data_IF_519218203929
#
_entry.id   IF_519218203929
#
_cell.length_a   1.000
_cell.length_b   1.000
_cell.length_c   1.000
_cell.angle_alpha   90.00
_cell.angle_beta   90.00
_cell.angle_gamma   90.00
#
_symmetry.space_group_name_H-M   'P 1'
#
loop_
_entity.id
_entity.type
_entity.pdbx_description
1 polymer ?
#
# COMPACT_ATOMS: atom_id res chain seq x y z
N UNK A 1 10.87 -9.45 10.40
CA UNK A 1 10.32 -8.37 9.35
C UNK A 1 11.03 -7.01 10.08
N UNK A 2 11.22 -6.08 9.17
CA UNK A 2 12.02 -4.94 9.21
C UNK A 2 10.90 -4.16 10.61
N UNK A 3 12.00 -3.02 11.64
CA UNK A 3 11.10 -2.11 12.60
C UNK A 3 10.23 -1.58 11.42
N UNK A 4 11.07 -0.92 10.77
CA UNK A 4 10.46 0.06 9.21
C UNK A 4 9.93 -0.54 8.41
N UNK A 5 8.03 -0.49 8.48
CA UNK A 5 7.79 -1.25 6.95
C UNK A 5 7.55 -0.17 5.72
N UNK A 6 8.05 -1.10 4.90
CA UNK A 6 7.89 0.19 3.49
C UNK A 6 9.18 0.85 3.56
N UNK A 7 10.28 0.40 3.04
CA UNK A 7 11.43 1.19 3.34
C UNK A 7 11.62 2.11 1.58
N UNK A 8 10.62 1.76 1.16
CA UNK A 8 10.87 2.24 -0.65
C UNK A 8 12.35 2.40 -0.98
N UNK A 9 13.60 1.16 -0.59
CA UNK A 9 14.82 2.03 -1.07
C UNK A 9 15.00 1.67 -2.61
N UNK A 10 14.37 0.84 -3.02
CA UNK A 10 14.61 0.50 -4.34
C UNK A 10 13.96 1.95 -5.61
N UNK A 11 13.10 2.50 -4.90
CA UNK A 11 12.53 3.35 -5.95
C UNK A 11 13.24 4.70 -5.01
N UNK A 12 13.62 4.48 -4.51
CA UNK A 12 14.13 6.48 -3.86
C UNK A 12 15.76 6.23 -4.18
N UNK A 13 16.65 5.35 -4.14
CA UNK A 13 17.47 5.18 -3.77
C UNK A 13 18.66 6.27 -4.51
N UNK A 14 19.78 6.98 -3.85
CA UNK A 14 20.51 8.16 -4.15
C UNK A 14 19.58 9.48 -4.10
N UNK A 15 17.88 9.41 -3.94
CA UNK A 15 16.97 10.80 -4.07
C UNK A 15 15.95 10.57 -3.11
N UNK A 16 16.15 12.00 -2.22
CA UNK A 16 14.88 12.43 -0.92
C UNK A 16 13.62 13.35 -2.08
N UNK A 17 13.15 12.47 -2.47
CA UNK A 17 11.73 13.80 -2.89
C UNK A 17 11.05 13.83 -2.39
N UNK A 18 10.61 15.00 -2.38
CA UNK A 18 9.83 16.16 -1.41
C UNK A 18 8.48 16.21 -1.93
N UNK A 19 7.04 15.09 -1.99
CA UNK A 19 6.06 15.70 -2.11
C UNK A 19 4.71 16.07 -1.39
N UNK A 20 4.17 17.03 -2.23
CA UNK A 20 2.97 17.82 -1.28
C UNK A 20 2.21 16.59 -0.74
N UNK A 21 1.78 16.61 0.84
CA UNK A 21 1.42 15.46 1.56
C UNK A 21 1.95 14.04 1.85
N UNK A 22 2.86 14.46 1.66
CA UNK A 22 3.43 13.34 2.19
C UNK A 22 3.89 12.64 3.87
N UNK A 23 3.95 11.61 3.96
CA UNK A 23 3.82 10.75 5.39
C UNK A 23 5.24 10.39 5.75
N UNK A 24 6.48 9.69 4.73
CA UNK A 24 7.20 8.67 4.86
C UNK A 24 8.35 9.46 4.60
N UNK A 25 9.26 9.09 5.54
CA UNK A 25 10.64 9.07 5.42
C UNK A 25 11.08 7.88 4.18
N UNK A 26 11.72 7.64 3.57
CA UNK A 26 12.02 7.13 2.40
C UNK A 26 13.90 6.77 3.05
N UNK A 27 14.17 5.42 3.05
CA UNK A 27 15.55 5.03 3.40
C UNK A 27 16.05 4.90 1.47
N UNK A 28 17.20 6.33 1.52
CA UNK A 28 17.34 6.49 0.37
C UNK A 28 19.66 5.95 0.29
N UNK A 29 19.68 5.42 0.94
CA UNK A 29 21.60 4.70 1.25
C UNK A 29 21.86 3.68 1.97
N UNK A 30 22.53 2.94 0.90
CA UNK A 30 22.36 1.85 1.08
C UNK A 30 22.92 1.08 2.50
N UNK A 31 23.53 1.86 3.37
CA UNK A 31 24.24 1.63 4.74
C UNK A 31 22.79 1.24 5.62
N UNK A 32 21.88 2.41 5.46
CA UNK A 32 20.18 2.31 6.21
C UNK A 32 19.58 0.70 5.90
N UNK A 33 19.72 0.73 4.35
CA UNK A 33 18.94 -0.21 3.92
C UNK A 33 19.66 -1.67 4.23
N UNK A 34 21.09 -2.15 4.46
CA UNK A 34 21.30 -3.13 4.79
C UNK A 34 21.32 -3.42 6.21
N UNK A 35 21.04 -2.05 7.13
CA UNK A 35 21.24 -2.42 8.51
C UNK A 35 19.53 -3.25 9.04
N UNK A 36 19.01 -3.04 8.47
CA UNK A 36 17.29 -3.55 8.02
C UNK A 36 17.18 -5.14 8.37
N UNK A 37 18.45 -5.86 7.84
CA UNK A 37 18.91 -6.93 7.42
C UNK A 37 19.47 -7.38 8.44
N UNK A 38 20.00 -7.04 9.07
CA UNK A 38 21.41 -7.25 11.03
C UNK A 38 20.80 -8.78 11.37
N UNK A 39 20.02 -8.33 11.20
CA UNK A 39 19.34 -10.14 12.23
C UNK A 39 18.63 -11.67 11.47
N UNK A 40 19.10 -11.33 9.90
CA UNK A 40 18.98 -12.21 8.68
C UNK A 40 19.78 -13.53 8.52
N UNK A 41 20.70 -13.31 9.53
CA UNK A 41 22.14 -14.44 8.75
C UNK A 41 21.56 -15.72 8.62
N UNK A 42 21.90 -16.54 7.75
CA UNK A 42 20.93 -17.79 7.80
C UNK A 42 19.92 -18.26 7.44
N UNK A 43 18.60 -16.76 7.08
CA UNK A 43 17.75 -16.57 7.09
C UNK A 43 17.25 -16.03 5.25
N UNK A 44 16.26 -16.23 4.57
CA UNK A 44 15.35 -15.86 3.55
C UNK A 44 15.24 -14.49 4.29
N UNK A 45 15.99 -13.54 3.17
CA UNK A 45 15.57 -12.01 3.91
C UNK A 45 14.46 -11.48 2.60
N UNK A 46 13.39 -10.37 3.04
CA UNK A 46 13.06 -10.10 2.34
C UNK A 46 12.25 -8.60 2.85
N UNK A 47 11.85 -7.91 2.07
CA UNK A 47 10.81 -6.30 2.23
C UNK A 47 10.04 -6.50 1.74
N UNK A 48 8.94 -5.54 1.86
CA UNK A 48 8.12 -5.10 0.77
C UNK A 48 7.05 -3.67 1.19
N UNK A 49 7.53 -2.91 0.13
CA UNK A 49 7.23 -1.54 -0.45
C UNK A 49 6.27 -1.56 -1.71
N UNK A 50 5.16 -0.82 -1.36
CA UNK A 50 3.89 -0.86 -2.05
C UNK A 50 4.02 0.15 -3.21
N UNK A 51 5.46 1.15 -3.35
CA UNK A 51 5.43 1.65 -4.33
C UNK A 51 6.89 1.16 -5.66
N UNK A 52 7.43 0.28 -5.25
CA UNK A 52 8.16 -0.53 -6.29
C UNK A 52 7.19 -1.22 -7.22
N UNK A 53 5.51 -1.41 -7.61
CA UNK A 53 5.39 -2.02 -8.64
C UNK A 53 5.32 -0.47 -9.53
N UNK A 54 4.65 0.26 -8.89
CA UNK A 54 4.16 1.76 -9.43
C UNK A 54 5.42 2.62 -10.32
N UNK A 55 6.36 2.98 -9.68
CA UNK A 55 7.81 3.30 -10.03
C UNK A 55 8.19 2.20 -10.58
N UNK A 56 7.78 1.13 -11.45
CA UNK A 56 8.64 -0.33 -11.73
C UNK A 56 10.06 0.25 -12.03
N UNK A 57 10.18 1.60 -13.27
CA UNK A 57 10.80 1.48 -14.29
C UNK A 57 12.58 2.26 -13.22
N UNK A 58 12.34 2.88 -12.50
CA UNK A 58 12.83 3.34 -11.67
C UNK A 58 13.60 2.32 -10.76
N UNK A 59 12.43 1.82 -9.89
CA UNK A 59 12.70 0.70 -8.99
C UNK A 59 13.54 -0.66 -9.87
N UNK A 60 13.30 -1.47 -11.29
CA UNK A 60 13.76 -2.12 -12.22
C UNK A 60 15.54 -1.59 -11.99
N UNK A 61 15.70 -0.13 -12.56
CA UNK A 61 16.81 0.02 -13.30
C UNK A 61 17.74 0.06 -11.85
N UNK A 62 17.07 0.80 -10.44
CA UNK A 62 18.24 0.46 -9.12
C UNK A 62 18.52 -0.83 -8.52
N UNK A 63 16.98 -1.54 -8.68
CA UNK A 63 17.75 -2.95 -8.14
C UNK A 63 18.70 -3.45 -9.46
N UNK A 64 18.79 -3.43 -10.83
CA UNK A 64 19.81 -3.89 -11.49
C UNK A 64 21.71 -3.59 -11.37
N UNK A 65 20.93 -2.04 -10.63
CA UNK A 65 22.35 -1.23 -10.38
C UNK A 65 23.37 -1.68 -9.04
N UNK A 66 22.26 -1.88 -8.41
CA UNK A 66 22.81 -2.64 -6.57
C UNK A 66 22.85 -4.14 -6.10
N UNK A 67 21.93 -4.99 -7.27
CA UNK A 67 22.22 -5.74 -6.45
C UNK A 67 22.65 -7.03 -7.54
N UNK A 68 24.17 -7.91 -7.50
CA UNK A 68 24.35 -8.85 -7.46
C UNK A 68 23.68 -10.13 -8.39
N UNK A 69 23.70 -10.48 -9.25
CA UNK A 69 22.83 -11.46 -9.61
C UNK A 69 21.14 -11.31 -9.52
N UNK A 70 21.07 -10.18 -9.98
CA UNK A 70 19.32 -9.58 -9.69
C UNK A 70 18.48 -10.26 -10.68
N UNK A 71 18.60 -11.01 -11.03
CA UNK A 71 17.53 -11.68 -12.26
C UNK A 71 17.30 -12.89 -11.21
N UNK A 72 18.22 -13.45 -9.92
CA UNK A 72 17.47 -14.28 -9.56
C UNK A 72 16.64 -14.04 -7.87
N UNK A 73 16.25 -12.65 -7.81
CA UNK A 73 15.67 -11.93 -6.70
C UNK A 73 13.71 -12.98 -7.04
N UNK A 74 13.50 -13.32 -6.48
CA UNK A 74 12.18 -13.84 -5.73
C UNK A 74 11.24 -12.37 -5.71
N UNK A 75 10.22 -11.87 -6.51
CA UNK A 75 9.52 -11.03 -6.60
C UNK A 75 8.17 -11.58 -6.41
N UNK A 76 7.46 -11.01 -5.75
CA UNK A 76 5.90 -11.29 -5.25
C UNK A 76 5.26 -10.13 -5.69
N UNK A 77 4.25 -10.19 -6.29
CA UNK A 77 3.25 -9.02 -7.34
C UNK A 77 1.72 -9.39 -6.25
N UNK A 78 1.18 -8.59 -5.86
CA UNK A 78 -0.18 -8.80 -5.50
C UNK A 78 -1.19 -7.59 -6.44
N UNK A 79 -2.26 -8.05 -6.74
CA UNK A 79 -3.15 -7.33 -7.47
C UNK A 79 -4.19 -7.89 -7.27
N UNK A 80 -5.33 -6.75 -7.01
CA UNK A 80 -6.38 -6.38 -6.82
C UNK A 80 -7.14 -5.66 -8.05
N UNK A 81 -8.95 -6.16 -8.43
CA UNK A 81 -9.75 -5.35 -8.73
C UNK A 81 -9.05 -3.37 -8.74
N UNK A 82 -8.79 -3.10 -9.58
CA UNK A 82 -8.08 -1.70 -9.77
C UNK A 82 -9.03 -0.84 -8.89
N UNK A 83 -10.47 -0.85 -9.84
CA UNK A 83 -11.33 0.25 -8.86
C UNK A 83 -11.43 -0.14 -7.19
N UNK A 84 -11.50 -1.32 -6.93
CA UNK A 84 -11.71 -1.44 -5.80
C UNK A 84 -10.17 -1.00 -4.55
N UNK A 85 -8.92 -1.48 -5.94
CA UNK A 85 -8.04 -1.06 -5.05
C UNK A 85 -8.05 0.58 -4.81
N UNK A 86 -8.41 1.36 -6.08
CA UNK A 86 -8.23 2.78 -5.91
C UNK A 86 -9.03 3.06 -4.65
N UNK A 87 -10.23 2.94 -4.55
CA UNK A 87 -11.32 3.40 -3.65
C UNK A 87 -10.83 3.04 -2.08
N UNK A 88 -10.02 1.98 -1.83
CA UNK A 88 -9.82 1.53 -0.77
C UNK A 88 -8.78 2.40 -0.47
N UNK A 89 -7.81 2.80 -1.16
CA UNK A 89 -6.67 3.79 -0.78
C UNK A 89 -7.78 5.04 -0.96
N UNK A 90 -8.63 5.70 -1.43
CA UNK A 90 -9.19 6.94 -1.07
C UNK A 90 -9.79 6.61 0.51
N UNK A 91 -10.82 5.59 0.68
CA UNK A 91 -11.20 5.40 2.23
C UNK A 91 -9.81 5.28 3.10
N UNK A 92 -8.91 4.79 2.97
CA UNK A 92 -7.45 5.01 3.87
C UNK A 92 -6.92 6.71 4.00
N UNK A 93 -6.93 7.26 3.20
CA UNK A 93 -7.20 8.89 3.05
C UNK A 93 -7.90 9.60 3.77
N UNK A 94 -9.26 9.15 3.46
CA UNK A 94 -10.50 9.49 4.07
C UNK A 94 -10.23 9.22 5.98
N UNK A 95 -9.75 8.20 6.27
CA UNK A 95 -9.91 7.53 7.55
C UNK A 95 -8.58 8.06 8.28
N UNK A 96 -7.50 8.74 7.22
CA UNK A 96 -6.34 9.53 7.64
C UNK A 96 -6.74 11.02 7.74
N UNK A 97 -7.90 11.02 6.93
CA UNK A 97 -8.17 12.95 7.18
C UNK A 97 -7.13 13.70 5.99
N UNK A 98 -6.60 12.72 5.21
CA UNK A 98 -5.75 14.08 4.49
C UNK A 98 -6.64 14.57 2.71
N UNK A 99 -7.75 13.31 2.45
CA UNK A 99 -8.59 14.01 1.74
C UNK A 99 -9.56 14.71 1.86
N UNK A 100 -9.69 15.68 1.45
CA UNK A 100 -10.79 16.26 1.58
C UNK A 100 -12.47 16.26 0.94
N UNK A 101 -11.87 15.63 -0.16
CA UNK A 101 -12.96 15.80 -0.91
C UNK A 101 -13.48 13.97 -1.22
N UNK A 102 -14.62 14.57 -1.82
CA UNK A 102 -15.41 12.97 -2.18
C UNK A 102 -15.03 12.13 -3.15
N UNK A 103 -15.30 10.88 -3.29
CA UNK A 103 -14.39 9.79 -4.52
C UNK A 103 -14.08 10.49 -5.59
N UNK A 104 -15.39 11.10 -6.42
CA UNK A 104 -15.56 11.36 -7.40
C UNK A 104 -14.70 12.88 -7.87
N UNK A 105 -14.76 13.59 -7.20
CA UNK A 105 -14.15 15.14 -6.88
C UNK A 105 -12.40 14.72 -6.76
N UNK A 106 -12.42 13.75 -5.97
CA UNK A 106 -10.61 13.40 -5.55
C UNK A 106 -10.07 12.55 -6.68
N UNK A 107 -10.55 11.64 -7.59
CA UNK A 107 -10.53 11.01 -9.25
C UNK A 107 -9.98 12.41 -9.74
N UNK A 108 -11.16 13.27 -9.94
CA UNK A 108 -10.60 14.24 -10.97
C UNK A 108 -9.84 15.25 -10.87
N UNK A 109 -9.63 16.03 -9.56
CA UNK A 109 -8.77 16.00 -8.85
C UNK A 109 -6.84 15.86 -9.22
N UNK A 110 -6.89 14.10 -9.48
CA UNK A 110 -5.78 13.29 -9.68
C UNK A 110 -4.79 13.94 -10.54
N UNK A 111 -5.00 14.31 -11.60
CA UNK A 111 -4.24 14.84 -12.95
C UNK A 111 -3.42 16.47 -12.36
N UNK A 112 -4.62 17.31 -11.52
CA UNK A 112 -3.88 18.06 -11.49
C UNK A 112 -2.81 17.84 -9.78
N UNK A 113 -3.14 17.50 -8.92
CA UNK A 113 -2.37 16.85 -8.26
C UNK A 113 -1.28 16.19 -8.64
N UNK A 114 -0.91 15.55 -9.90
CA UNK A 114 0.36 14.70 -10.37
C UNK A 114 1.80 16.05 -10.67
N UNK A 115 0.95 17.03 -11.57
CA UNK A 115 1.36 18.42 -11.63
C UNK A 115 1.68 18.93 -10.45
N UNK A 116 0.92 19.02 -10.20
CA UNK A 116 1.33 20.24 -8.49
C UNK A 116 2.05 18.96 -7.41
N UNK A 117 2.93 17.86 -7.82
CA UNK A 117 3.60 17.12 -7.14
C UNK A 117 2.82 16.87 -5.65
N UNK A 118 2.02 16.34 -5.74
CA UNK A 118 1.40 15.40 -4.42
C UNK A 118 1.83 14.14 -4.53
N UNK A 119 1.96 13.88 -3.09
CA UNK A 119 2.42 12.55 -2.78
C UNK A 119 1.26 10.85 -3.59
N UNK A 120 1.87 10.54 -4.53
CA UNK A 120 1.49 9.06 -5.03
C UNK A 120 0.13 8.28 -4.22
N UNK A 121 0.12 8.65 -3.20
CA UNK A 121 -0.90 8.06 -1.89
C UNK A 121 -2.17 8.87 -2.56
N UNK A 122 -2.53 10.12 -3.31
CA UNK A 122 -3.11 10.44 -3.97
C UNK A 122 -3.84 10.11 -5.52
N UNK A 123 -2.99 9.69 -5.85
CA UNK A 123 -2.65 8.88 -7.19
C UNK A 123 -4.01 7.74 -7.10
N UNK A 124 -4.86 7.79 -7.46
CA UNK A 124 -6.04 6.70 -6.87
C UNK A 124 -6.26 6.08 -8.65
N UNK A 125 -6.25 6.42 -9.33
CA UNK A 125 -6.35 6.29 -10.56
C UNK A 125 -5.38 5.41 -11.49
N UNK A 126 -4.62 6.22 -11.52
CA UNK A 126 -3.16 6.02 -12.42
C UNK A 126 -2.26 4.72 -11.67
N UNK A 127 -2.19 4.52 -10.35
CA UNK A 127 -1.66 2.89 -9.61
C UNK A 127 -2.24 2.26 -10.49
N UNK A 128 -3.42 2.16 -11.23
CA UNK A 128 -4.85 0.71 -10.79
C UNK A 128 -3.77 0.24 -12.48
N UNK A 129 -3.77 0.95 -13.45
CA UNK A 129 -3.09 0.38 -14.50
C UNK A 129 -1.96 -0.64 -14.54
N UNK A 130 -1.95 -2.02 -14.26
CA UNK A 130 -1.08 -2.80 -13.97
C UNK A 130 -0.57 -3.35 -15.38
N UNK A 131 -0.79 -3.51 -16.40
CA UNK A 131 0.04 -4.47 -17.52
C UNK A 131 1.14 -3.82 -17.35
N UNK A 132 0.98 -3.14 -17.64
CA UNK A 132 2.94 -2.66 -17.87
C UNK A 132 3.73 -2.78 -16.83
N UNK A 133 3.33 -2.20 -15.70
CA UNK A 133 4.19 -3.07 -14.48
C UNK A 133 4.42 -4.13 -13.86
N UNK A 134 3.61 -5.18 -14.63
CA UNK A 134 3.41 -6.95 -13.96
C UNK A 134 4.45 -7.01 -15.26
N UNK A 135 4.22 -6.71 -16.43
CA UNK A 135 5.14 -6.89 -17.79
C UNK A 135 6.40 -6.96 -17.51
N UNK A 136 6.91 -5.60 -16.87
CA UNK A 136 8.59 -5.05 -17.19
C UNK A 136 8.92 -6.19 -15.37
N UNK A 137 8.55 -6.07 -14.84
CA UNK A 137 8.84 -7.30 -13.48
C UNK A 137 9.06 -9.00 -13.85
N UNK A 138 7.89 -9.08 -14.77
CA UNK A 138 7.79 -10.98 -15.76
C UNK A 138 8.98 -10.44 -16.60
N UNK A 139 9.33 -9.55 -17.03
CA UNK A 139 10.25 -9.28 -18.38
C UNK A 139 11.73 -9.69 -17.93
N UNK A 140 12.09 -8.98 -16.32
CA UNK A 140 13.02 -8.69 -15.96
C UNK A 140 13.91 -9.66 -15.12
N UNK A 141 12.97 -10.39 -14.32
CA UNK A 141 13.25 -11.45 -13.23
C UNK A 141 13.11 -12.79 -13.80
N UNK A 142 14.13 -13.60 -13.03
CA UNK A 142 13.29 -14.89 -13.51
C UNK A 142 11.92 -15.65 -12.61
N UNK A 143 12.25 -15.19 -11.83
CA UNK A 143 10.92 -15.80 -10.53
C UNK A 143 10.20 -14.69 -10.10
N UNK A 144 8.99 -14.07 -10.65
CA UNK A 144 8.08 -13.40 -10.60
C UNK A 144 6.78 -14.52 -10.12
N UNK A 145 6.00 -14.04 -9.02
CA UNK A 145 4.76 -14.60 -8.08
C UNK A 145 3.86 -13.95 -8.48
N UNK A 146 2.79 -14.18 -9.35
CA UNK A 146 1.34 -13.30 -9.36
C UNK A 146 0.36 -13.41 -8.32
N UNK A 147 0.21 -12.70 -7.68
CA UNK A 147 -1.17 -12.84 -6.51
C UNK A 147 -2.45 -12.03 -6.83
N UNK A 148 -3.63 -12.95 -6.58
CA UNK A 148 -4.85 -12.07 -6.76
C UNK A 148 -5.15 -11.96 -4.91
N UNK A 149 -5.54 -10.67 -4.44
CA UNK A 149 -6.55 -10.19 -3.39
C UNK A 149 -7.32 -11.18 -2.88
N UNK A 150 -8.21 -11.68 -4.25
CA UNK A 150 -9.47 -11.98 -3.58
C UNK A 150 -9.15 -13.56 -3.80
N UNK A 151 -8.04 -14.08 -4.05
CA UNK A 151 -7.50 -15.51 -3.72
C UNK A 151 -7.32 -15.88 -1.89
N UNK A 152 -6.19 -14.62 -1.72
CA UNK A 152 -6.14 -14.49 -0.47
C UNK A 152 -7.15 -14.15 0.51
N UNK A 153 -8.12 -13.30 0.13
CA UNK A 153 -9.40 -13.07 0.82
C UNK A 153 -10.32 -14.80 0.96
N UNK A 154 -10.35 -15.27 0.38
CA UNK A 154 -10.83 -16.22 -0.07
C UNK A 154 -10.39 -17.71 1.32
N UNK A 155 -9.42 -17.92 0.29
CA UNK A 155 -8.12 -18.98 1.21
C UNK A 155 -6.81 -18.59 1.46
N UNK A 156 -7.01 -17.97 2.33
CA UNK A 156 -5.53 -16.88 3.21
C UNK A 156 -4.64 -18.34 3.05
N UNK A 157 -5.22 -19.42 3.37
CA UNK A 157 -4.29 -20.37 3.82
C UNK A 157 -3.59 -21.24 2.81
N UNK A 158 -4.28 -21.38 1.61
CA UNK A 158 -3.65 -21.64 -0.08
C UNK A 158 -2.72 -20.64 -0.17
N UNK A 159 -3.25 -19.49 -0.01
CA UNK A 159 -2.11 -18.08 -0.81
C UNK A 159 -0.97 -18.06 -0.01
N UNK A 160 -0.87 -18.54 1.43
CA UNK A 160 0.56 -18.78 1.90
C UNK A 160 0.88 -19.86 1.69
N UNK A 161 0.60 -21.10 1.23
CA UNK A 161 1.48 -22.44 0.98
C UNK A 161 1.83 -21.88 -0.66
N UNK A 162 1.21 -21.05 -1.31
CA UNK A 162 1.71 -21.13 -2.62
C UNK A 162 3.05 -20.16 -2.25
N UNK A 163 3.13 -19.09 -1.16
CA UNK A 163 4.17 -18.39 -1.03
C UNK A 163 5.73 -18.65 -0.57
N UNK A 164 4.99 -19.63 0.39
CA UNK A 164 5.92 -20.54 1.01
C UNK A 164 6.56 -21.93 -0.25
N UNK A 165 5.99 -21.95 -1.03
CA UNK A 165 6.27 -23.25 -2.56
C UNK A 165 7.11 -22.03 -3.20
N UNK A 166 6.78 -21.09 -3.43
CA UNK A 166 7.30 -19.98 -4.10
C UNK A 166 9.01 -19.40 -3.78
N UNK A 167 9.11 -19.54 -2.35
CA UNK A 167 10.16 -19.32 -1.96
C UNK A 167 10.97 -20.10 -1.03
N UNK A 168 10.30 -21.58 -1.67
CA UNK A 168 11.09 -22.60 -1.54
C UNK A 168 11.39 -23.02 0.13
N UNK A 169 10.53 -22.26 0.95
CA UNK A 169 10.76 -22.80 2.69
C UNK A 169 9.48 -23.61 2.62
N UNK A 170 9.71 -24.58 4.03
CA UNK A 170 9.02 -25.51 4.78
C UNK A 170 7.62 -25.01 4.77
N UNK A 171 6.75 -25.86 4.61
CA UNK A 171 4.93 -25.57 4.91
C UNK A 171 5.10 -25.75 6.44
N UNK A 172 4.06 -24.69 6.98
CA UNK A 172 3.75 -24.38 8.33
C UNK A 172 2.91 -25.75 9.06
N UNK A 173 3.00 -26.40 10.39
CA UNK A 173 2.39 -26.71 10.85
C UNK A 173 0.95 -26.61 11.14
N UNK A 174 0.90 -25.51 11.21
CA UNK A 174 -0.45 -24.54 11.29
C UNK A 174 -0.34 -23.22 10.86
N UNK A 175 -1.30 -23.12 10.08
CA UNK A 175 -1.46 -21.45 10.27
C UNK A 175 -2.81 -20.75 11.23
N UNK A 176 -2.90 -20.86 12.24
CA UNK A 176 -4.04 -20.60 12.94
C UNK A 176 -3.41 -18.96 13.09
N UNK A 177 -2.63 -18.18 13.08
CA UNK A 177 -2.50 -16.96 13.23
C UNK A 177 -2.35 -16.36 12.24
N UNK A 178 -3.59 -16.59 10.43
CA UNK A 178 -3.92 -15.23 9.90
C UNK A 178 -4.89 -14.16 10.49
N UNK A 179 -4.57 -13.77 11.55
CA UNK A 179 -5.81 -12.93 11.97
C UNK A 179 -6.15 -11.60 10.70
N UNK A 180 -7.06 -11.53 10.04
CA UNK A 180 -7.76 -10.65 9.35
C UNK A 180 -7.60 -9.34 10.01
N UNK A 181 -6.18 -8.60 9.90
CA UNK A 181 -5.58 -6.80 10.01
C UNK A 181 -5.84 -6.05 9.22
N UNK A 182 -7.27 -5.53 8.97
CA UNK A 182 -7.04 -3.90 8.36
C UNK A 182 -8.76 -3.89 7.33
N UNK A 183 -9.54 -3.22 8.43
CA UNK A 183 -10.81 -2.93 8.06
C UNK A 183 -10.80 -1.48 7.98
N UNK A 184 -10.85 -0.31 6.86
CA UNK A 184 -10.68 0.73 6.44
C UNK A 184 -12.22 1.43 6.23
N UNK A 185 -12.41 2.40 6.73
CA UNK A 185 -13.53 3.25 6.93
C UNK A 185 -13.66 4.92 6.83
N UNK A 186 -14.92 5.34 6.75
CA UNK A 186 -14.44 6.90 6.88
C UNK A 186 -15.15 7.64 8.49
N UNK A 187 -14.48 8.39 8.86
CA UNK A 187 -14.72 9.17 10.10
C UNK A 187 -15.93 9.62 10.11
N UNK A 188 -17.19 9.73 10.51
CA UNK A 188 -18.27 9.95 10.92
C UNK A 188 -18.36 11.49 11.77
N UNK A 189 -16.81 11.48 13.22
CA UNK A 189 -16.88 12.58 13.68
C UNK A 189 -15.54 13.51 13.26
N UNK A 190 -15.94 14.14 12.73
CA UNK A 190 -14.05 15.04 11.88
C UNK A 190 -13.76 16.22 12.84
N UNK A 191 -14.40 16.63 13.88
CA UNK A 191 -14.29 18.00 15.23
C UNK A 191 -12.94 16.69 16.06
N UNK A 192 -13.14 15.58 16.58
CA UNK A 192 -12.64 14.77 17.71
C UNK A 192 -10.88 15.05 16.85
N UNK A 193 -10.81 14.68 15.12
CA UNK A 193 -9.44 14.38 14.99
C UNK A 193 -8.70 15.46 14.53
N UNK A 194 -9.62 16.84 14.30
CA UNK A 194 -9.04 17.87 13.95
C UNK A 194 -8.40 18.64 15.81
N UNK A 195 -9.12 18.29 16.31
CA UNK A 195 -9.05 18.25 18.48
C UNK A 195 -7.24 17.86 18.51
N UNK A 196 -7.29 16.19 18.15
CA UNK A 196 -6.46 15.56 18.19
C UNK A 196 -4.93 16.19 17.57
N UNK A 197 -5.27 16.43 16.58
CA UNK A 197 -4.41 16.70 15.12
C UNK A 197 -4.01 18.21 14.88
N UNK A 198 -4.38 19.22 15.84
CA UNK A 198 -4.07 20.70 15.95
C UNK A 198 -2.90 20.74 17.24
N UNK A 199 -1.44 21.01 16.57
CA UNK A 199 -0.97 21.73 17.48
C UNK A 199 -0.77 23.21 17.92
N UNK A 200 -2.02 23.77 17.02
CA UNK A 200 -1.97 25.34 17.43
C UNK A 200 -2.69 25.50 18.60
N UNK A 201 -3.38 24.25 18.95
CA UNK A 201 -4.48 24.87 20.22
C UNK A 201 -3.74 24.46 21.83
N UNK A 202 -3.88 25.91 22.31
CA UNK A 202 -3.03 26.40 23.62
C UNK A 202 -3.22 24.61 24.82
N UNK A 203 -4.66 24.71 24.85
CA UNK A 203 -5.16 24.41 25.76
C UNK A 203 -4.53 22.42 25.64
N UNK A 204 -4.95 22.03 24.39
CA UNK A 204 -4.22 20.63 24.45
C UNK A 204 -3.02 20.40 24.31
N UNK A 205 -2.45 21.26 23.89
CA UNK A 205 -0.63 21.04 24.48
C UNK A 205 -0.21 21.25 26.14
N UNK A 206 -1.06 22.25 26.28
CA UNK A 206 -0.92 22.36 28.59
C UNK A 206 -1.26 20.90 28.55
N UNK A 207 -1.97 20.20 28.01
CA UNK A 207 -2.42 18.78 28.67
C UNK A 207 -1.86 17.76 28.61
N UNK A 208 -1.20 18.02 27.27
CA UNK A 208 -0.19 16.60 26.36
C UNK A 208 1.00 16.70 26.79
N UNK A 209 1.39 18.49 27.38
CA UNK A 209 2.95 18.55 28.82
C UNK A 209 2.03 17.33 29.58
N UNK A 210 1.21 17.91 30.05
CA UNK A 210 1.45 17.02 31.70
C UNK A 210 0.69 15.13 31.07
N UNK A 211 0.77 15.07 30.63
CA UNK A 211 0.80 13.79 30.31
C UNK A 211 1.98 12.58 30.14
N UNK A 212 2.10 11.78 30.91
CA UNK A 212 3.50 10.84 30.44
C UNK A 212 3.14 10.38 29.26
N UNK A 213 4.04 10.21 28.62
CA UNK A 213 4.61 9.01 27.39
C UNK A 213 3.54 7.66 27.08
N UNK A 214 3.74 7.34 28.12
CA UNK A 214 2.75 5.61 28.37
C UNK A 214 1.16 6.55 28.31
N UNK A 215 0.65 7.26 29.20
CA UNK A 215 -0.53 7.99 29.04
C UNK A 215 -0.95 8.34 27.73
N UNK A 216 -0.26 9.25 27.08
CA UNK A 216 -0.32 9.94 25.69
C UNK A 216 -0.34 8.72 24.93
N UNK A 217 0.30 7.32 24.95
CA UNK A 217 0.16 6.28 24.36
C UNK A 217 -0.94 5.52 24.30
N UNK A 218 -1.36 5.24 25.21
CA UNK A 218 -3.20 4.36 26.15
C UNK A 218 -4.11 5.51 25.85
N UNK A 219 -4.28 6.55 25.49
CA UNK A 219 -4.99 7.67 25.28
C UNK A 219 -5.26 7.87 23.68
N UNK A 220 -3.90 7.76 22.83
CA UNK A 220 -4.30 7.83 21.22
C UNK A 220 -4.46 6.57 20.92
N UNK A 221 -4.04 5.34 21.74
CA UNK A 221 -4.71 3.71 21.22
C UNK A 221 -6.27 3.86 21.83
N UNK A 222 -7.04 4.31 22.77
CA UNK A 222 -8.12 4.57 23.21
C UNK A 222 -8.43 5.26 22.28
N UNK A 223 -8.65 5.92 21.89
CA UNK A 223 -9.74 7.02 21.22
C UNK A 223 -9.15 6.41 19.12
N UNK A 224 -8.28 5.81 19.22
CA UNK A 224 -8.06 5.00 17.93
C UNK A 224 -8.84 3.66 18.00
N UNK A 225 -8.78 3.26 19.32
CA UNK A 225 -9.84 1.95 19.02
C UNK A 225 -11.11 1.71 19.02
N UNK A 226 -11.27 2.73 19.97
CA UNK A 226 -13.07 2.95 20.20
C UNK A 226 -13.34 4.20 19.92
N UNK A 227 -13.18 5.65 19.27
CA UNK A 227 -13.34 6.72 18.92
C UNK A 227 -13.52 6.44 17.00
N UNK A 228 -12.14 6.11 17.05
CA UNK A 228 -12.00 6.28 15.01
C UNK A 228 -12.95 4.64 14.35
N UNK A 229 -12.89 3.64 15.22
CA UNK A 229 -13.14 2.58 14.62
C UNK A 229 -15.10 2.18 14.94
N UNK A 230 -15.41 2.89 15.71
CA UNK A 230 -16.94 2.90 16.03
C UNK A 230 -17.62 3.81 15.22
N UNK A 231 -16.86 4.90 14.72
CA UNK A 231 -17.20 5.92 13.49
C UNK A 231 -16.73 5.75 12.44
N UNK A 232 -16.66 4.41 11.19
CA UNK A 232 -16.21 3.83 10.47
C UNK A 232 -17.47 3.69 9.36
N UNK A 233 -17.92 4.55 8.74
CA UNK A 233 -19.30 4.04 8.23
C UNK A 233 -18.75 3.34 6.73
N UNK A 234 -18.80 2.17 6.60
CA UNK A 234 -18.39 1.78 4.69
C UNK A 234 -19.53 2.31 4.27
N UNK A 235 -18.91 3.86 3.44
CA UNK A 235 -19.42 4.58 1.99
C UNK A 235 -18.53 3.61 0.96
N UNK A 236 -20.45 3.12 0.48
CA UNK A 236 -19.64 2.16 -1.29
C UNK A 236 -20.14 3.18 -2.03
N UNK A 237 -18.30 2.67 -2.87
CA UNK A 237 -18.72 3.50 -4.33
C UNK A 237 -19.69 3.42 -4.83
N UNK A 238 -20.35 4.77 -5.69
CA UNK A 238 -21.15 4.34 -6.50
C UNK A 238 -21.59 3.70 -7.59
N UNK A 239 -22.42 2.79 -8.04
CA UNK A 239 -21.91 1.88 -9.00
C UNK A 239 -22.04 2.91 -10.29
N UNK A 240 -22.25 4.20 -10.74
CA UNK A 240 -22.06 4.82 -11.63
C UNK A 240 -20.26 4.80 -12.00
N UNK A 241 -20.00 5.10 -10.67
CA UNK A 241 -18.39 5.74 -10.77
C UNK A 241 -17.48 4.51 -10.49
N UNK A 242 -18.09 2.87 -10.02
CA UNK A 242 -17.68 2.08 -10.51
C UNK A 242 -17.35 1.31 -12.20
N UNK A 243 -18.66 1.61 -12.84
CA UNK A 243 -19.03 1.22 -13.93
C UNK A 243 -17.64 2.44 -15.18
N UNK A 244 -17.83 3.98 -14.63
CA UNK A 244 -16.28 5.01 -15.47
C UNK A 244 -15.27 4.10 -14.89
N UNK A 245 -14.75 3.54 -13.60
CA UNK A 245 -13.59 2.78 -13.31
C UNK A 245 -12.87 1.67 -14.24
N UNK A 246 -14.32 1.03 -14.37
CA UNK A 246 -14.24 -0.17 -15.31
C UNK A 246 -13.69 -0.10 -16.60
N UNK A 247 -14.71 1.07 -17.34
CA UNK A 247 -14.49 1.62 -18.35
C UNK A 247 -12.65 2.68 -18.72
N UNK A 248 -12.39 3.09 -18.32
CA UNK A 248 -10.91 3.35 -17.71
C UNK A 248 -10.00 1.96 -17.93
N UNK A 249 -10.48 1.47 -17.22
CA UNK A 249 -9.43 0.24 -16.77
C UNK A 249 -9.33 -0.96 -18.06
N UNK A 250 -10.55 -0.88 -18.90
CA UNK A 250 -10.58 -2.21 -19.85
C UNK A 250 -9.74 -2.82 -20.60
N UNK A 251 -9.20 -1.85 -21.25
CA UNK A 251 -8.44 -2.44 -21.93
C UNK A 251 -6.60 -2.89 -21.07
N UNK A 252 -6.47 -2.36 -20.19
CA UNK A 252 -5.44 -2.97 -19.32
C UNK A 252 -5.27 -3.95 -18.75
N UNK A 253 -6.97 -4.23 -18.17
CA UNK A 253 -7.37 -5.41 -17.62
C UNK A 253 -7.73 -6.73 -18.49
N UNK A 254 -7.85 -6.37 -19.98
CA UNK A 254 -7.79 -7.27 -21.18
C UNK A 254 -6.04 -7.70 -21.33
N UNK A 255 -5.52 -6.77 -21.11
CA UNK A 255 -4.27 -7.63 -22.08
C UNK A 255 -3.80 -7.90 -20.47
N UNK A 256 -3.71 -7.66 -19.18
CA UNK A 256 -3.29 -7.90 -17.85
C UNK A 256 -3.74 -9.79 -18.09
N UNK A 257 -4.98 -9.72 -18.02
CA UNK A 257 -5.53 -11.23 -18.23
C UNK A 257 -4.69 -12.16 -19.23
N UNK A 258 -4.53 -11.66 -20.27
CA UNK A 258 -3.71 -12.26 -21.37
C UNK A 258 -2.50 -12.61 -21.00
N UNK A 259 -1.62 -11.80 -20.23
CA UNK A 259 -0.33 -11.47 -19.81
C UNK A 259 -0.56 -12.66 -18.54
N UNK A 260 -1.19 -12.53 -17.71
CA UNK A 260 -1.14 -13.67 -16.43
C UNK A 260 -1.93 -14.67 -16.69
N UNK A 261 -2.42 -15.05 -17.73
CA UNK A 261 -3.54 -16.02 -18.32
C UNK A 261 -4.82 -16.14 -16.87
N UNK A 262 -5.03 -15.12 -16.43
CA UNK A 262 -5.98 -15.37 -15.11
C UNK A 262 -7.24 -14.85 -15.50
N UNK A 263 -8.39 -15.34 -15.48
CA UNK A 263 -9.80 -15.16 -15.54
C UNK A 263 -9.86 -13.77 -14.86
N UNK A 264 -10.16 -12.52 -15.65
CA UNK A 264 -10.09 -11.08 -14.99
C UNK A 264 -11.75 -10.71 -14.88
N UNK A 265 -12.71 -11.38 -15.45
CA UNK A 265 -13.59 -11.07 -15.97
C UNK A 265 -15.01 -10.37 -15.11
N UNK A 266 -14.67 -10.93 -13.51
CA UNK A 266 -15.39 -10.08 -12.27
C UNK A 266 -14.67 -8.85 -11.82
N UNK A 267 -13.62 -8.13 -12.63
CA UNK A 267 -13.06 -7.12 -12.30
C UNK A 267 -13.62 -5.77 -13.78
N UNK A 268 -14.68 -6.84 -14.70
CA UNK A 268 -14.96 -6.01 -15.54
C UNK A 268 -16.61 -5.86 -15.50
N UNK A 269 -16.88 -6.44 -14.26
CA UNK A 269 -18.44 -6.24 -13.91
C UNK A 269 -18.69 -5.20 -12.75
#
# INVERSE_FOLDING_TARGET
MPLQKEPCFFTFYGQNPEYNGARHNYINDTATYLALAKDGEGKIWGESSTPYMYFYKETIANIKALVPHYQDIKIILILRDPSERAYSQYMHNRRDLREPLDFEAAIAAEKQRMQDNWHFDFFYVDKGFYYHQVKAFTQEFRHVKILFFEDFESNPGKAVEEVLEFLELPMLESLEEVKKRNQSGEMKVKWIKRLMSDRTNPILNGIRKLMSRKTRKQLRNFVKNTLLNYNLKKVEMSAATRKQLIEVYRTDIEQLADLTGRDLSKWLQ
#
